data_IF_324642755271
#
_entry.id   IF_324642755271
#
_cell.length_a   1.000
_cell.length_b   1.000
_cell.length_c   1.000
_cell.angle_alpha   90.00
_cell.angle_beta   90.00
_cell.angle_gamma   90.00
#
_symmetry.space_group_name_H-M   'P 1'
#
loop_
_entity.id
_entity.type
_entity.pdbx_description
1 polymer ?
#
# COMPACT_ATOMS: atom_id res chain seq x y z
N UNK A 1 10.88 -15.66 -2.02
CA UNK A 1 10.07 -15.00 -1.36
C UNK A 1 9.48 -14.17 -2.80
N UNK A 2 7.88 -13.92 -2.67
CA UNK A 2 7.70 -13.23 -3.83
C UNK A 2 7.32 -11.66 -3.87
N UNK A 3 8.74 -10.78 -3.92
CA UNK A 3 8.27 -9.46 -3.71
C UNK A 3 7.31 -8.83 -4.47
N UNK A 4 6.34 -8.59 -3.98
CA UNK A 4 5.36 -7.32 -4.89
C UNK A 4 5.77 -6.17 -4.70
N UNK A 5 5.82 -5.23 -5.79
CA UNK A 5 6.42 -3.94 -5.67
C UNK A 5 4.92 -2.84 -6.53
N UNK A 6 4.79 -1.71 -6.03
CA UNK A 6 4.26 -0.86 -6.41
C UNK A 6 5.17 0.33 -6.95
N UNK A 7 4.72 1.13 -7.85
CA UNK A 7 5.13 2.28 -8.37
C UNK A 7 3.88 3.56 -8.30
N UNK A 8 4.13 4.68 -8.48
CA UNK A 8 3.66 5.82 -8.89
C UNK A 8 4.63 6.35 -9.31
N UNK A 9 4.57 7.18 -10.64
CA UNK A 9 5.53 7.38 -11.67
C UNK A 9 4.76 9.02 -12.13
N UNK A 10 5.46 10.16 -12.42
CA UNK A 10 5.03 11.32 -12.98
C UNK A 10 3.84 12.58 -11.53
N UNK A 11 4.47 12.17 -10.20
CA UNK A 11 4.00 13.13 -9.26
C UNK A 11 4.44 14.45 -9.71
N UNK A 12 3.82 15.50 -9.79
CA UNK A 12 4.32 16.65 -10.11
C UNK A 12 5.79 17.31 -8.99
N UNK A 13 6.16 17.70 -9.20
CA UNK A 13 7.87 18.68 -8.24
C UNK A 13 7.35 19.04 -7.44
N UNK A 14 5.84 19.94 -7.51
CA UNK A 14 5.68 20.74 -6.84
C UNK A 14 4.61 20.82 -5.64
N UNK A 15 4.13 19.10 -5.57
CA UNK A 15 3.74 18.94 -4.38
C UNK A 15 4.27 18.59 -2.96
N UNK A 16 3.67 18.73 -2.07
CA UNK A 16 4.51 18.80 -0.80
C UNK A 16 4.55 17.63 0.16
N UNK A 17 3.17 16.74 -0.17
CA UNK A 17 2.57 15.66 0.53
C UNK A 17 1.68 14.78 -0.56
N UNK A 18 2.57 13.25 0.08
CA UNK A 18 2.15 11.81 -1.13
C UNK A 18 1.16 11.38 0.25
N UNK A 19 0.29 10.58 0.15
CA UNK A 19 0.05 10.14 1.17
C UNK A 19 -0.42 8.53 -0.01
N UNK A 20 0.30 7.40 0.62
CA UNK A 20 -0.75 6.31 0.43
C UNK A 20 -1.49 5.40 1.27
N UNK A 21 -2.76 5.59 0.10
CA UNK A 21 -3.88 4.95 0.36
C UNK A 21 -4.11 3.87 0.00
N UNK A 22 -4.83 3.03 0.66
CA UNK A 22 -6.04 1.35 0.21
C UNK A 22 -7.31 1.81 0.59
N UNK A 23 -7.65 1.78 -1.36
CA UNK A 23 -9.04 1.57 -0.93
C UNK A 23 -9.73 0.66 -1.84
N UNK A 24 -10.75 -0.01 -1.19
CA UNK A 24 -11.52 -1.42 -1.53
C UNK A 24 -12.97 -1.10 -1.50
N UNK A 25 -13.73 -1.52 -2.56
CA UNK A 25 -15.37 -0.99 -2.54
C UNK A 25 -15.38 -2.20 -1.39
N UNK A 26 -17.37 -1.60 -1.55
CA UNK A 26 -18.17 -2.52 -0.67
C UNK A 26 -17.90 -4.14 -1.36
N UNK A 27 -17.97 -4.93 -0.42
CA UNK A 27 -18.07 -6.57 -0.51
C UNK A 27 -16.47 -7.02 -1.30
N UNK A 28 -15.40 -6.02 -1.75
CA UNK A 28 -14.34 -6.34 -2.43
C UNK A 28 -13.76 -7.67 -1.89
N UNK A 29 -13.18 -8.77 -2.84
CA UNK A 29 -12.90 -10.09 -2.26
C UNK A 29 -11.24 -9.70 -2.08
N UNK A 30 -11.05 -9.77 -0.37
CA UNK A 30 -9.52 -9.69 -0.39
C UNK A 30 -9.55 -11.57 0.48
N UNK A 31 -8.06 -12.44 -0.37
CA UNK A 31 -8.10 -13.50 -0.06
C UNK A 31 -6.84 -13.40 1.21
N UNK A 32 -7.25 -14.05 2.38
CA UNK A 32 -6.01 -13.78 3.15
C UNK A 32 -5.99 -15.78 3.70
N UNK A 33 -4.72 -15.60 4.45
CA UNK A 33 -4.34 -16.83 5.28
C UNK A 33 -3.13 -16.58 5.92
N UNK A 34 -3.29 -17.50 7.11
CA UNK A 34 -2.25 -17.17 7.79
C UNK A 34 -1.94 -15.48 8.68
N UNK A 35 -0.50 -15.30 8.79
CA UNK A 35 -0.81 -13.57 8.96
C UNK A 35 -1.26 -12.54 7.98
N UNK A 36 -2.02 -11.84 8.16
CA UNK A 36 -2.47 -10.44 6.95
C UNK A 36 -2.06 -9.15 7.38
N UNK A 37 -1.19 -8.94 8.13
CA UNK A 37 -0.74 -7.70 8.04
C UNK A 37 0.74 -7.84 7.40
N UNK A 38 0.68 -6.88 7.19
CA UNK A 38 1.89 -6.59 5.80
C UNK A 38 2.60 -4.75 6.13
N UNK A 39 3.86 -5.55 6.17
CA UNK A 39 4.79 -3.95 6.43
C UNK A 39 4.91 -3.67 4.88
N UNK A 40 4.83 -2.41 4.91
CA UNK A 40 4.95 -0.85 3.22
C UNK A 40 6.73 -1.03 3.54
N UNK A 41 7.28 -1.06 3.03
CA UNK A 41 8.93 -0.68 3.00
C UNK A 41 8.92 0.40 1.74
N UNK A 42 9.92 1.60 2.09
CA UNK A 42 9.98 2.55 0.73
C UNK A 42 11.27 1.65 -0.35
N UNK A 43 11.32 1.18 -1.38
CA UNK A 43 12.03 0.45 -2.65
C UNK A 43 12.48 1.36 -3.66
N UNK A 44 12.32 3.38 -3.84
CA UNK A 44 12.44 4.27 -3.86
C UNK A 44 13.28 5.37 -3.06
N UNK A 45 13.69 6.56 -3.71
CA UNK A 45 14.24 7.91 -2.87
C UNK A 45 15.06 7.48 -1.85
N UNK A 46 15.63 8.46 -1.18
CA UNK A 46 16.98 7.95 0.00
C UNK A 46 15.92 7.50 1.47
N UNK A 47 14.79 7.33 1.61
CA UNK A 47 13.96 6.04 2.23
C UNK A 47 14.19 4.58 1.85
N UNK A 48 14.75 4.54 0.75
CA UNK A 48 14.88 3.19 0.49
C UNK A 48 14.99 2.00 1.46
N UNK A 49 14.67 0.92 1.63
CA UNK A 49 14.73 -0.12 2.41
C UNK A 49 14.15 0.36 3.86
N UNK A 50 13.28 1.52 4.28
CA UNK A 50 13.09 1.76 5.75
C UNK A 50 11.65 1.79 5.62
N UNK A 51 10.71 1.01 6.55
CA UNK A 51 9.50 1.12 6.99
C UNK A 51 8.82 2.22 6.85
N UNK A 52 7.84 2.38 5.71
CA UNK A 52 6.84 3.42 5.09
C UNK A 52 5.45 2.87 6.00
N UNK A 53 5.12 2.31 6.12
CA UNK A 53 4.39 1.76 7.22
C UNK A 53 3.62 0.60 7.30
N UNK A 54 2.75 0.23 8.08
CA UNK A 54 2.20 -1.45 8.18
C UNK A 54 0.59 -1.21 7.98
N UNK A 55 -0.34 -2.41 7.33
CA UNK A 55 -1.27 -2.20 7.24
C UNK A 55 -2.21 -3.86 6.84
N UNK A 56 -3.48 -4.09 7.70
CA UNK A 56 -4.10 -5.21 7.27
C UNK A 56 -5.09 -5.00 6.29
N UNK A 57 -5.11 -5.35 5.34
CA UNK A 57 -5.86 -5.35 4.29
C UNK A 57 -7.11 -5.97 4.82
N UNK A 58 -8.41 -5.43 4.09
CA UNK A 58 -9.66 -5.14 4.69
C UNK A 58 -10.28 -4.59 4.32
N UNK A 59 -11.79 -5.67 3.78
CA UNK A 59 -13.47 -4.41 2.88
C UNK A 59 -14.18 -5.05 3.80
N UNK A 60 -15.16 -4.04 3.80
CA UNK A 60 -16.63 -4.07 4.89
C UNK A 60 -17.53 -4.80 3.58
N UNK A 61 -18.13 -5.61 3.88
CA UNK A 61 -19.43 -6.14 2.93
C UNK A 61 -20.64 -5.26 2.83
N UNK A 62 -20.29 -4.15 3.35
CA UNK A 62 -21.40 -2.86 3.11
C UNK A 62 -21.02 -1.81 2.63
N UNK A 63 -19.81 -1.16 3.08
CA UNK A 63 -19.33 0.07 3.08
C UNK A 63 -17.69 0.14 2.38
N UNK A 64 -17.98 0.98 1.57
CA UNK A 64 -16.48 1.45 1.23
C UNK A 64 -15.28 1.05 1.86
N UNK A 65 -14.53 0.59 2.03
CA UNK A 65 -13.41 0.41 2.94
C UNK A 65 -12.22 1.64 2.51
N UNK A 66 -11.93 2.55 3.34
CA UNK A 66 -10.55 3.57 2.74
C UNK A 66 -9.55 3.76 4.03
N UNK A 67 -8.76 3.56 3.71
CA UNK A 67 -7.34 3.60 4.76
C UNK A 67 -6.30 4.02 4.29
N UNK A 68 -5.61 5.11 5.34
CA UNK A 68 -4.55 5.87 5.36
C UNK A 68 -3.40 4.89 5.07
N UNK A 69 -2.10 4.93 4.96
CA UNK A 69 -1.25 3.73 5.28
C UNK A 69 -0.10 4.75 6.36
N UNK A 70 0.39 5.69 5.43
CA UNK A 70 1.00 6.79 5.99
C UNK A 70 1.07 7.94 5.16
N UNK A 71 1.86 9.26 5.27
CA UNK A 71 2.15 10.31 4.25
C UNK A 71 3.62 10.72 4.27
N UNK A 72 4.27 11.12 3.20
CA UNK A 72 5.73 11.04 3.57
C UNK A 72 5.88 12.35 2.58
N UNK A 73 6.75 12.65 2.24
CA UNK A 73 7.43 14.12 0.89
C UNK A 73 7.28 13.46 -0.02
N UNK A 74 6.98 14.09 -1.01
CA UNK A 74 6.96 14.23 -2.83
C UNK A 74 8.10 13.61 -3.03
N UNK A 75 8.25 12.52 -3.79
CA UNK A 75 9.33 12.42 -5.27
C UNK A 75 8.70 11.99 -6.11
N UNK A 76 8.92 12.23 -7.34
CA UNK A 76 8.62 12.37 -8.76
C UNK A 76 7.97 10.88 -9.12
N UNK A 77 9.03 9.99 -7.90
CA UNK A 77 9.00 8.11 -8.31
C UNK A 77 8.76 7.87 -6.85
N UNK A 78 8.06 7.30 -6.35
CA UNK A 78 7.86 6.51 -5.57
C UNK A 78 7.18 4.80 -5.38
N UNK A 79 8.19 4.51 -5.25
CA UNK A 79 8.19 2.79 -5.35
C UNK A 79 8.10 2.26 -3.67
N UNK A 80 7.26 1.26 -3.44
CA UNK A 80 6.80 0.65 -2.28
C UNK A 80 7.33 -1.06 -2.44
N UNK A 81 7.86 -1.70 -1.55
CA UNK A 81 7.63 -3.15 -1.55
C UNK A 81 6.80 -3.79 -0.37
N UNK A 82 6.05 -4.68 -0.53
CA UNK A 82 5.20 -5.26 0.25
C UNK A 82 6.14 -6.45 1.15
N UNK A 83 5.71 -6.95 1.98
CA UNK A 83 5.89 -7.72 2.80
C UNK A 83 5.04 -8.28 3.83
N UNK A 84 4.27 -9.60 4.38
CA UNK A 84 4.10 -9.71 5.36
C UNK A 84 4.84 -9.54 6.75
N UNK A 85 4.10 -9.16 7.68
CA UNK A 85 4.66 -8.51 8.84
C UNK A 85 4.97 -9.33 9.59
N UNK A 86 6.05 -10.57 9.05
CA UNK A 86 6.29 -11.67 10.20
C UNK A 86 7.41 -12.30 9.26
N UNK A 87 8.79 -12.69 10.34
CA UNK A 87 9.66 -13.07 9.68
C UNK A 87 9.36 -14.68 10.00
N UNK A 88 8.58 -15.49 11.15
CA UNK A 88 8.63 -16.59 11.75
C UNK A 88 6.62 -16.76 10.81
N UNK A 89 6.04 -16.59 10.65
CA UNK A 89 4.87 -16.98 10.59
C UNK A 89 4.39 -17.01 8.77
N UNK A 90 3.89 -17.96 8.45
CA UNK A 90 3.63 -18.31 6.78
C UNK A 90 2.29 -17.11 6.44
N UNK A 91 1.96 -16.48 5.96
CA UNK A 91 0.86 -15.22 5.70
C UNK A 91 1.07 -15.52 4.20
N UNK A 92 -0.63 -14.92 3.80
CA UNK A 92 -0.90 -14.23 2.43
C UNK A 92 -1.69 -13.57 2.79
N UNK A 93 -1.79 -12.36 1.32
CA UNK A 93 -3.06 -11.72 1.29
C UNK A 93 -3.30 -11.76 0.13
N UNK A 94 -4.10 -11.80 -1.13
CA UNK A 94 -4.39 -11.80 -2.31
C UNK A 94 -5.77 -11.22 -2.68
N UNK A 95 -5.54 -9.91 -3.63
CA UNK A 95 -6.51 -9.08 -3.77
C UNK A 95 -6.24 -8.64 -5.56
N UNK A 96 -7.27 -8.49 -6.02
CA UNK A 96 -6.83 -8.59 -7.83
C UNK A 96 -6.66 -6.87 -7.39
N UNK A 97 -5.84 -6.16 -8.19
CA UNK A 97 -5.28 -4.93 -8.20
C UNK A 97 -6.38 -4.27 -9.23
N UNK A 98 -6.91 -2.94 -9.34
CA UNK A 98 -7.77 -2.55 -10.52
C UNK A 98 -7.97 -0.65 -10.19
N UNK A 99 -8.21 -0.25 -10.96
CA UNK A 99 -8.39 1.34 -10.99
C UNK A 99 -9.72 2.03 -10.05
N UNK A 100 -10.35 1.06 -9.21
CA UNK A 100 -10.70 1.42 -8.15
C UNK A 100 -10.62 0.54 -7.00
N UNK A 101 -9.71 -0.58 -6.99
CA UNK A 101 -9.53 -1.26 -5.75
C UNK A 101 -8.08 -1.60 -5.30
N UNK A 102 -7.41 -1.42 -5.20
CA UNK A 102 -5.94 -1.50 -4.59
C UNK A 102 -5.59 -0.32 -3.94
N UNK A 103 -3.99 -0.16 -3.81
CA UNK A 103 -3.29 0.60 -3.56
C UNK A 103 -3.26 1.87 -4.74
N UNK A 104 -3.70 3.23 -3.51
CA UNK A 104 -3.83 4.26 -4.43
C UNK A 104 -2.76 5.84 -3.78
N UNK A 105 -2.31 6.09 -4.57
CA UNK A 105 -1.58 7.81 -3.79
C UNK A 105 -2.03 8.59 -4.37
N UNK A 106 -2.77 9.39 -2.99
CA UNK A 106 -2.82 10.94 -2.70
C UNK A 106 -2.13 12.08 -3.03
N UNK A 107 -2.19 13.40 -3.01
CA UNK A 107 -0.88 13.72 -3.18
C UNK A 107 -2.01 15.27 -3.10
N UNK A 108 -1.48 16.12 -2.15
CA UNK A 108 -1.89 18.04 -1.73
C UNK A 108 -0.93 18.28 -2.19
N UNK A 109 -1.19 19.61 -3.34
CA UNK A 109 -0.70 20.95 -4.42
C UNK A 109 -0.60 21.82 -2.68
#
# INVERSE_FOLDING_TARGET
KREDFTQFTNIPADVYGCQLEVNFPAGYLITSSGNNQVNIYHESGDDKGKLFGMITFASSSLFPTKFVVNNDKCSTLMSYKMSIASTTQAGRVSFADTKVAGLTMTYNC
#
